data_IF_792150398282
#
_entry.id   IF_792150398282
#
_cell.length_a   1.000
_cell.length_b   1.000
_cell.length_c   1.000
_cell.angle_alpha   90.00
_cell.angle_beta   90.00
_cell.angle_gamma   90.00
#
_symmetry.space_group_name_H-M   'P 1'
#
loop_
_entity.id
_entity.type
_entity.pdbx_description
1 polymer ?
#
# COMPACT_ATOMS: atom_id res chain seq x y z
N UNK A 1 32.47 -28.84 -14.17
CA UNK A 1 32.55 -30.80 -13.74
C UNK A 1 32.74 -31.19 -15.36
N UNK A 2 33.39 -31.93 -15.77
CA UNK A 2 33.44 -32.39 -16.90
C UNK A 2 31.67 -33.89 -16.86
N UNK A 3 31.62 -34.37 -17.75
CA UNK A 3 30.61 -35.63 -17.49
C UNK A 3 31.86 -37.08 -17.49
N UNK A 4 33.03 -36.41 -17.66
CA UNK A 4 34.11 -37.36 -17.34
C UNK A 4 34.72 -37.66 -15.43
N UNK A 5 34.29 -36.45 -14.78
CA UNK A 5 34.50 -35.77 -13.36
C UNK A 5 33.49 -37.36 -12.81
N UNK A 6 32.37 -37.30 -13.38
CA UNK A 6 30.97 -37.64 -12.47
C UNK A 6 31.26 -39.38 -12.66
N UNK A 7 31.44 -39.96 -13.67
CA UNK A 7 32.22 -41.15 -14.09
C UNK A 7 33.35 -41.48 -13.41
N UNK A 8 34.06 -40.81 -12.60
CA UNK A 8 35.09 -41.41 -11.95
C UNK A 8 34.79 -41.02 -10.83
N UNK A 9 33.33 -40.74 -10.24
CA UNK A 9 32.59 -40.69 -8.69
C UNK A 9 32.11 -41.80 -8.62
N UNK A 10 31.60 -42.58 -9.96
CA UNK A 10 30.89 -44.07 -9.65
C UNK A 10 29.43 -43.57 -10.50
N UNK A 11 29.17 -42.94 -11.03
CA UNK A 11 28.21 -42.90 -11.23
C UNK A 11 27.74 -42.95 -12.91
N UNK A 12 27.40 -44.03 -13.64
CA UNK A 12 27.27 -44.77 -14.30
C UNK A 12 25.92 -44.45 -15.51
N UNK A 13 25.02 -44.19 -15.45
CA UNK A 13 23.64 -44.44 -15.62
C UNK A 13 23.69 -43.15 -16.28
N UNK A 14 23.16 -42.83 -18.11
CA UNK A 14 23.64 -41.76 -18.71
C UNK A 14 22.77 -40.85 -18.52
N UNK A 15 21.57 -41.09 -18.13
CA UNK A 15 20.42 -39.99 -17.90
C UNK A 15 20.93 -39.59 -16.30
N UNK A 16 21.53 -39.94 -15.29
CA UNK A 16 21.45 -38.86 -14.20
C UNK A 16 22.89 -38.15 -14.77
N UNK A 17 24.06 -38.86 -15.60
CA UNK A 17 24.79 -37.66 -16.10
C UNK A 17 24.62 -36.89 -16.52
N UNK A 18 23.66 -36.87 -17.57
CA UNK A 18 22.94 -35.53 -18.74
C UNK A 18 22.34 -34.56 -17.36
N UNK A 19 21.93 -35.31 -16.07
CA UNK A 19 20.83 -33.95 -15.56
C UNK A 19 21.98 -33.39 -14.64
N UNK A 20 22.80 -34.44 -14.15
CA UNK A 20 23.94 -33.58 -12.87
C UNK A 20 24.91 -32.22 -13.92
N UNK A 21 25.42 -32.84 -14.99
CA UNK A 21 25.81 -32.27 -16.36
C UNK A 21 25.20 -30.69 -16.50
N UNK A 22 24.06 -30.98 -16.46
CA UNK A 22 23.37 -29.58 -16.64
C UNK A 22 22.87 -28.68 -15.31
N UNK A 23 23.01 -29.34 -14.24
CA UNK A 23 22.59 -28.65 -12.79
C UNK A 23 23.91 -27.61 -12.93
N UNK A 24 25.46 -28.57 -13.39
CA UNK A 24 26.55 -27.85 -12.85
C UNK A 24 26.43 -26.47 -13.99
N UNK A 25 26.20 -26.96 -15.03
CA UNK A 25 26.54 -25.97 -16.08
C UNK A 25 25.30 -24.96 -15.79
N UNK A 26 23.94 -24.78 -15.38
CA UNK A 26 23.55 -24.12 -14.53
C UNK A 26 23.49 -22.98 -13.64
N UNK A 27 24.64 -23.89 -12.30
CA UNK A 27 25.56 -23.30 -11.50
C UNK A 27 25.96 -22.66 -11.78
N UNK A 28 27.27 -23.05 -12.48
CA UNK A 28 28.28 -22.17 -12.82
C UNK A 28 28.19 -20.67 -13.64
N UNK A 29 26.50 -20.75 -14.47
CA UNK A 29 26.22 -19.46 -14.97
C UNK A 29 26.00 -18.62 -14.26
N UNK A 30 24.90 -19.21 -12.66
CA UNK A 30 24.50 -18.14 -11.94
C UNK A 30 25.87 -17.69 -10.97
N UNK A 31 26.95 -18.79 -10.43
CA UNK A 31 27.80 -17.91 -10.35
C UNK A 31 28.56 -16.81 -10.69
N UNK A 32 28.76 -17.18 -12.07
CA UNK A 32 29.26 -16.07 -13.08
C UNK A 32 28.80 -14.70 -13.36
N UNK A 33 27.13 -15.13 -13.35
CA UNK A 33 26.49 -13.99 -13.34
C UNK A 33 26.51 -12.81 -12.00
N UNK A 34 26.57 -13.91 -10.83
CA UNK A 34 26.69 -13.33 -9.90
C UNK A 34 27.99 -12.14 -9.50
N UNK A 35 29.26 -12.74 -9.63
CA UNK A 35 30.39 -12.48 -9.86
C UNK A 35 30.58 -11.22 -10.93
N UNK A 36 29.52 -11.29 -12.14
CA UNK A 36 29.29 -9.74 -12.84
C UNK A 36 28.86 -8.41 -12.01
N UNK A 37 28.18 -8.89 -11.50
CA UNK A 37 27.69 -7.59 -10.72
C UNK A 37 28.26 -7.36 -9.26
N UNK A 38 29.36 -8.18 -8.96
CA UNK A 38 29.95 -7.83 -7.88
C UNK A 38 31.12 -7.07 -8.25
N UNK A 39 31.61 -7.35 -9.22
CA UNK A 39 33.08 -6.72 -9.71
C UNK A 39 32.91 -5.34 -11.04
N UNK A 40 31.89 -5.31 -11.45
CA UNK A 40 31.17 -4.32 -12.79
C UNK A 40 31.08 -2.81 -11.87
N UNK A 41 31.42 -2.28 -11.10
CA UNK A 41 31.27 -0.54 -11.10
C UNK A 41 31.73 -0.04 -12.29
N UNK A 42 30.97 -0.47 -13.35
CA UNK A 42 32.19 0.18 -14.76
C UNK A 42 32.61 1.60 -14.67
N UNK A 43 33.61 1.46 -15.58
CA UNK A 43 34.64 2.55 -15.44
C UNK A 43 33.81 3.86 -16.42
N UNK A 44 32.65 3.73 -16.98
CA UNK A 44 31.45 4.11 -17.95
C UNK A 44 30.66 4.33 -16.33
N UNK A 45 30.21 4.32 -15.71
CA UNK A 45 29.93 4.74 -14.40
C UNK A 45 30.58 5.97 -14.11
N UNK A 46 32.12 5.90 -13.57
CA UNK A 46 32.46 6.60 -13.06
C UNK A 46 33.22 7.81 -13.67
N UNK A 47 33.26 7.23 -14.71
CA UNK A 47 33.59 8.35 -16.42
C UNK A 47 32.27 9.08 -16.17
N UNK A 48 31.33 9.14 -15.80
CA UNK A 48 29.75 9.62 -16.04
C UNK A 48 29.90 10.20 -14.90
N UNK A 49 30.12 9.96 -13.84
CA UNK A 49 30.54 10.97 -12.11
C UNK A 49 31.61 12.03 -12.23
N UNK A 50 32.41 11.71 -13.02
CA UNK A 50 33.31 12.86 -12.97
C UNK A 50 33.11 13.98 -14.30
N UNK A 51 32.45 13.40 -15.39
CA UNK A 51 32.39 14.44 -16.46
C UNK A 51 30.90 15.25 -16.07
N UNK A 52 30.66 14.67 -14.72
CA UNK A 52 29.16 15.81 -13.97
C UNK A 52 30.10 16.70 -13.42
N UNK A 53 31.13 16.48 -12.69
CA UNK A 53 31.83 17.24 -11.70
C UNK A 53 33.00 18.23 -12.48
N UNK A 54 33.42 18.21 -13.70
CA UNK A 54 34.51 18.89 -14.36
C UNK A 54 33.90 19.95 -15.42
N UNK A 55 32.55 19.86 -15.74
CA UNK A 55 32.35 20.69 -16.64
C UNK A 55 30.76 20.84 -16.35
N UNK A 56 31.03 22.25 -15.61
CA UNK A 56 28.96 22.69 -15.12
C UNK A 56 29.94 23.65 -15.98
N UNK A 57 29.15 24.22 -17.34
CA UNK A 57 29.12 25.67 -18.00
C UNK A 57 28.89 26.42 -17.29
N UNK A 58 29.24 26.95 -17.35
CA UNK A 58 28.83 28.78 -17.08
C UNK A 58 27.63 29.26 -17.60
N UNK A 59 26.64 29.44 -16.99
CA UNK A 59 25.43 29.89 -17.63
C UNK A 59 25.49 30.92 -18.42
N UNK A 60 25.22 30.36 -19.89
CA UNK A 60 25.12 31.41 -20.91
C UNK A 60 24.11 32.77 -20.22
N UNK A 61 24.42 33.99 -20.45
CA UNK A 61 23.29 35.37 -20.47
C UNK A 61 21.52 34.84 -21.55
N UNK A 62 20.84 34.59 -20.47
CA UNK A 62 19.18 34.08 -20.89
C UNK A 62 19.03 35.52 -21.93
N UNK A 63 18.96 35.67 -23.08
CA UNK A 63 18.30 36.41 -23.69
C UNK A 63 16.96 36.89 -23.48
N UNK A 64 16.42 37.56 -22.65
CA UNK A 64 14.97 37.81 -22.70
C UNK A 64 14.39 38.09 -23.98
N UNK A 65 13.67 37.28 -24.44
CA UNK A 65 12.54 37.20 -25.56
C UNK A 65 11.20 37.61 -25.12
N UNK A 66 10.83 38.51 -25.18
CA UNK A 66 9.32 39.04 -24.37
C UNK A 66 8.08 38.20 -24.79
N UNK A 67 8.27 36.74 -25.68
CA UNK A 67 7.20 35.73 -24.84
C UNK A 67 6.38 35.22 -24.00
N UNK A 68 5.67 36.06 -23.52
CA UNK A 68 4.83 36.13 -22.63
C UNK A 68 4.11 34.57 -23.05
N UNK A 69 4.05 33.52 -21.89
CA UNK A 69 3.82 32.21 -22.40
C UNK A 69 2.60 31.97 -21.67
N UNK A 70 1.55 31.53 -22.42
CA UNK A 70 -0.39 31.56 -21.89
C UNK A 70 -0.51 30.67 -20.43
N UNK A 71 -1.11 31.55 -20.02
CA UNK A 71 -1.86 31.25 -18.31
C UNK A 71 -2.49 30.26 -18.59
N UNK A 72 -1.89 28.66 -18.05
CA UNK A 72 -2.48 27.51 -17.93
C UNK A 72 -4.12 27.66 -17.19
N UNK A 73 -4.37 28.60 -17.25
CA UNK A 73 -5.90 28.92 -16.91
C UNK A 73 -6.35 30.21 -17.21
N UNK A 74 -7.67 30.77 -17.56
CA UNK A 74 -7.94 32.28 -17.74
C UNK A 74 -7.92 32.66 -16.51
N UNK A 75 -7.72 34.50 -16.30
CA UNK A 75 -8.10 34.72 -15.27
C UNK A 75 -9.63 34.80 -15.45
N UNK A 76 -10.21 34.59 -14.26
CA UNK A 76 -11.56 34.90 -14.39
C UNK A 76 -11.92 35.96 -14.02
N UNK A 77 -12.02 37.07 -15.17
CA UNK A 77 -12.92 38.32 -14.97
C UNK A 77 -14.04 38.03 -14.84
N UNK A 78 -14.83 38.66 -13.22
CA UNK A 78 -16.12 38.48 -13.38
C UNK A 78 -17.05 38.64 -14.79
N UNK A 79 -17.44 37.61 -15.03
CA UNK A 79 -18.65 37.94 -16.32
C UNK A 79 -19.40 39.12 -15.84
N UNK A 80 -19.22 40.33 -16.96
CA UNK A 80 -19.75 41.74 -17.38
C UNK A 80 -21.47 41.41 -17.31
N UNK A 81 -21.50 39.73 -17.09
CA UNK A 81 -23.11 39.69 -17.75
C UNK A 81 -23.68 39.37 -16.04
N UNK A 82 -24.59 40.51 -15.83
CA UNK A 82 -25.22 40.16 -14.52
C UNK A 82 -25.63 38.47 -14.07
N UNK A 83 -25.68 38.14 -13.32
CA UNK A 83 -26.44 36.67 -13.25
C UNK A 83 -27.84 36.79 -13.37
N UNK A 84 -28.35 35.80 -14.69
CA UNK A 84 -29.53 35.52 -15.17
C UNK A 84 -30.37 35.90 -13.94
N UNK A 85 -31.45 36.63 -14.51
CA UNK A 85 -32.51 37.54 -13.07
C UNK A 85 -33.38 36.23 -12.89
N UNK A 86 -33.57 35.64 -11.70
CA UNK A 86 -33.94 34.10 -11.18
C UNK A 86 -35.62 35.04 -10.72
N UNK A 87 -36.55 35.24 -11.43
CA UNK A 87 -37.89 35.44 -11.54
C UNK A 87 -38.05 34.25 -10.07
N UNK A 88 -38.58 35.22 -8.94
CA UNK A 88 -39.42 34.25 -7.80
C UNK A 88 -40.82 33.99 -8.01
N UNK A 89 -40.47 32.83 -9.14
CA UNK A 89 -41.88 32.07 -9.50
C UNK A 89 -42.16 31.11 -8.05
N UNK A 90 -43.64 31.53 -8.04
CA UNK A 90 -44.41 31.25 -6.69
C UNK A 90 -44.23 29.99 -5.88
N UNK A 91 -42.71 29.61 -5.07
CA UNK A 91 -42.86 28.35 -4.04
C UNK A 91 -43.67 27.23 -4.18
N UNK A 92 -45.21 27.73 -3.92
CA UNK A 92 -46.24 26.86 -4.23
C UNK A 92 -46.35 26.01 -5.56
N UNK A 93 -45.95 26.34 -6.48
CA UNK A 93 -46.24 26.16 -7.70
C UNK A 93 -44.69 25.06 -7.88
N UNK A 94 -43.72 25.05 -7.71
CA UNK A 94 -42.34 24.13 -7.69
C UNK A 94 -42.49 22.83 -7.06
N UNK A 95 -42.91 23.37 -5.72
CA UNK A 95 -43.44 22.22 -4.46
C UNK A 95 -44.13 20.99 -4.93
N UNK A 96 -45.31 21.61 -5.99
CA UNK A 96 -46.14 20.45 -6.51
C UNK A 96 -45.67 19.33 -7.47
N UNK A 97 -44.63 20.28 -8.34
CA UNK A 97 -43.62 19.33 -9.39
C UNK A 97 -42.34 18.39 -8.27
N UNK A 98 -42.26 18.45 -7.29
CA UNK A 98 -41.68 18.13 -5.80
C UNK A 98 -41.97 16.78 -5.47
N UNK A 99 -43.42 16.49 -5.82
CA UNK A 99 -43.96 15.09 -5.81
C UNK A 99 -42.75 13.94 -5.66
N UNK A 100 -42.06 13.38 -5.10
CA UNK A 100 -41.60 12.16 -5.09
C UNK A 100 -42.04 11.32 -5.39
N UNK A 101 -42.33 10.53 -6.33
CA UNK A 101 -43.15 9.35 -6.73
C UNK A 101 -42.21 8.82 -6.33
N UNK A 102 -42.63 7.12 -6.23
CA UNK A 102 -41.42 6.20 -5.66
C UNK A 102 -41.71 5.70 -7.11
N UNK A 103 -40.52 4.72 -7.76
CA UNK A 103 -39.77 4.27 -8.79
C UNK A 103 -40.93 3.24 -8.86
N UNK A 104 -40.95 2.74 -10.32
CA UNK A 104 -41.87 1.36 -10.46
C UNK A 104 -40.80 0.18 -10.05
N UNK A 105 -39.85 0.47 -9.90
CA UNK A 105 -38.74 -0.93 -9.37
C UNK A 105 -38.49 -0.83 -8.10
N UNK A 106 -39.01 0.25 -7.28
CA UNK A 106 -38.51 0.64 -6.30
C UNK A 106 -38.70 -0.97 -5.27
N UNK A 107 -38.17 -1.27 -4.49
CA UNK A 107 -38.21 -2.72 -3.44
C UNK A 107 -37.51 -3.75 -4.69
N UNK A 108 -37.86 -3.68 -6.05
CA UNK A 108 -37.10 -4.77 -6.61
C UNK A 108 -36.34 -4.77 -7.60
N UNK A 109 -35.09 -3.47 -7.43
CA UNK A 109 -34.23 -3.07 -7.78
C UNK A 109 -33.01 -4.85 -8.21
N UNK A 110 -32.96 -4.80 -8.99
CA UNK A 110 -31.90 -5.91 -9.39
C UNK A 110 -30.46 -5.28 -8.63
N UNK A 111 -29.99 -5.25 -7.58
CA UNK A 111 -28.48 -4.93 -7.11
C UNK A 111 -27.28 -5.30 -8.25
N UNK A 112 -26.82 -4.33 -8.72
CA UNK A 112 -25.52 -4.77 -9.50
C UNK A 112 -24.33 -5.47 -8.73
N UNK A 113 -23.95 -6.14 -9.59
CA UNK A 113 -22.62 -7.07 -9.38
C UNK A 113 -21.43 -6.06 -8.49
N UNK A 114 -21.75 -6.58 -7.59
CA UNK A 114 -20.39 -5.83 -6.50
C UNK A 114 -19.02 -6.60 -6.21
N UNK A 115 -17.71 -6.44 -6.55
CA UNK A 115 -16.69 -6.56 -5.91
C UNK A 115 -15.97 -5.70 -5.45
N UNK A 116 -14.86 -6.38 -4.20
CA UNK A 116 -14.34 -5.85 -3.50
C UNK A 116 -13.22 -5.27 -4.05
N UNK A 117 -12.95 -3.84 -4.26
CA UNK A 117 -11.44 -3.80 -4.65
C UNK A 117 -10.74 -3.71 -4.04
N UNK A 118 -10.43 -3.15 -2.45
CA UNK A 118 -9.53 -3.55 -1.46
C UNK A 118 -9.34 -4.40 -1.12
N UNK A 119 -8.60 -5.59 -1.61
CA UNK A 119 -8.73 -7.11 -0.90
C UNK A 119 -7.17 -7.47 -1.27
N UNK A 120 -6.55 -8.08 -0.26
CA UNK A 120 -5.42 -8.90 -0.10
C UNK A 120 -4.99 -9.97 1.00
N UNK A 121 -4.73 -11.24 0.76
CA UNK A 121 -4.59 -12.45 1.50
C UNK A 121 -3.12 -12.80 1.14
N UNK A 122 -2.85 -13.42 2.20
CA UNK A 122 -1.03 -14.20 2.32
C UNK A 122 -1.21 -14.52 3.38
N UNK A 123 0.08 -15.54 3.62
CA UNK A 123 0.81 -15.98 4.76
C UNK A 123 1.59 -14.76 4.93
N UNK A 124 1.94 -14.42 6.07
CA UNK A 124 2.49 -13.64 6.78
C UNK A 124 3.00 -13.81 8.09
N UNK A 125 4.18 -13.65 8.37
CA UNK A 125 4.57 -13.65 10.13
C UNK A 125 4.49 -12.48 10.65
N UNK A 126 3.31 -12.70 11.77
CA UNK A 126 3.32 -11.92 12.90
C UNK A 126 3.76 -11.76 14.45
N UNK A 127 3.45 -10.81 14.64
CA UNK A 127 4.01 -10.80 16.29
C UNK A 127 2.91 -9.74 16.94
N UNK A 128 3.02 -10.05 18.12
CA UNK A 128 1.80 -8.62 18.86
C UNK A 128 2.66 -8.51 19.72
N UNK A 129 2.71 -6.96 19.65
CA UNK A 129 3.53 -5.93 20.43
C UNK A 129 2.73 -5.69 21.85
N UNK A 130 1.26 -5.23 21.47
CA UNK A 130 0.50 -4.58 22.49
C UNK A 130 -0.78 -5.03 22.52
N UNK A 131 -1.70 -5.56 23.05
CA UNK A 131 -2.93 -5.90 23.43
C UNK A 131 -4.05 -4.55 22.93
N UNK A 132 -3.43 -3.51 24.01
CA UNK A 132 -4.17 -2.57 23.84
C UNK A 132 -3.27 -1.47 24.04
N UNK A 133 -3.23 -0.22 24.07
CA UNK A 133 -2.17 0.80 24.54
C UNK A 133 -1.90 1.21 25.94
N UNK A 134 -0.82 0.92 25.70
CA UNK A 134 0.04 0.64 27.00
C UNK A 134 0.06 -0.38 27.66
N UNK A 135 -0.74 -1.88 27.22
CA UNK A 135 -0.95 -3.04 27.77
C UNK A 135 0.07 -3.87 26.84
N UNK A 136 0.86 -4.37 27.31
CA UNK A 136 1.99 -5.22 27.10
C UNK A 136 1.64 -6.48 26.96
N UNK A 137 1.69 -7.12 25.96
CA UNK A 137 1.13 -8.59 25.36
C UNK A 137 1.74 -9.35 26.05
N UNK A 138 1.19 -10.65 26.50
CA UNK A 138 2.08 -11.79 27.18
C UNK A 138 2.29 -12.79 26.12
N UNK A 139 2.08 -13.25 24.69
CA UNK A 139 2.34 -13.97 24.11
C UNK A 139 2.99 -13.16 22.69
N UNK A 140 4.14 -12.87 22.73
CA UNK A 140 5.24 -11.73 21.97
C UNK A 140 5.88 -12.83 21.07
N UNK A 141 5.81 -13.89 20.89
CA UNK A 141 6.77 -14.78 19.70
C UNK A 141 6.12 -14.47 18.61
N UNK A 142 7.15 -14.99 17.03
CA UNK A 142 6.63 -14.53 16.40
C UNK A 142 5.70 -15.62 15.50
N UNK A 143 4.67 -15.81 14.61
CA UNK A 143 4.06 -16.81 14.19
C UNK A 143 3.79 -16.64 12.74
N UNK A 144 3.61 -17.51 11.65
CA UNK A 144 3.15 -18.08 10.62
C UNK A 144 1.64 -17.63 10.45
N UNK A 145 0.65 -16.94 10.03
CA UNK A 145 -0.46 -16.71 9.85
C UNK A 145 -1.08 -16.12 8.66
N UNK A 146 -2.23 -16.83 8.28
CA UNK A 146 -2.90 -16.08 7.44
C UNK A 146 -3.59 -15.01 7.40
N UNK A 147 -3.51 -14.16 6.90
CA UNK A 147 -4.11 -12.90 6.78
C UNK A 147 -4.97 -12.50 5.68
N UNK A 148 -6.51 -12.09 5.83
CA UNK A 148 -7.49 -11.98 4.96
C UNK A 148 -7.64 -10.40 5.16
N UNK A 149 -6.97 -9.52 4.17
CA UNK A 149 -7.60 -8.18 4.30
C UNK A 149 -9.16 -7.89 3.20
N UNK A 150 -10.06 -7.58 3.21
CA UNK A 150 -11.37 -7.46 2.87
C UNK A 150 -11.31 -5.93 3.11
N UNK A 151 -12.04 -5.28 2.50
CA UNK A 151 -12.64 -3.59 2.44
C UNK A 151 -11.87 -3.40 3.72
N UNK A 152 -12.26 -2.80 4.81
CA UNK A 152 -11.94 -2.09 6.11
C UNK A 152 -11.60 -3.44 7.21
N UNK A 153 -12.10 -4.47 7.14
CA UNK A 153 -12.05 -6.10 7.80
C UNK A 153 -10.35 -6.66 7.65
N UNK A 154 -9.64 -6.58 8.55
CA UNK A 154 -8.20 -7.50 8.49
C UNK A 154 -9.19 -8.64 9.53
N UNK A 155 -9.09 -9.85 8.62
CA UNK A 155 -8.86 -10.98 9.69
C UNK A 155 -7.70 -12.10 9.61
N UNK A 156 -7.53 -12.74 10.74
CA UNK A 156 -6.79 -13.66 10.86
C UNK A 156 -6.52 -14.52 10.85
N UNK A 157 -6.23 -16.10 10.25
CA UNK A 157 -6.06 -17.11 10.64
C UNK A 157 -4.96 -17.90 10.58
N UNK A 158 -5.10 -19.13 11.60
CA UNK A 158 -3.87 -20.36 11.34
C UNK A 158 -3.38 -20.92 10.21
N UNK A 159 -4.63 -21.52 9.49
CA UNK A 159 -4.41 -21.50 7.74
C UNK A 159 -5.20 -20.63 6.98
N UNK A 160 -4.67 -20.78 5.82
CA UNK A 160 -5.89 -20.30 4.42
C UNK A 160 -7.23 -20.98 4.36
N UNK A 161 -8.19 -20.51 5.08
CA UNK A 161 -9.36 -20.88 4.72
C UNK A 161 -9.93 -21.92 3.14
N UNK A 162 -10.33 -22.86 3.06
CA UNK A 162 -10.97 -23.64 1.95
C UNK A 162 -11.43 -22.53 1.30
N UNK A 163 -11.44 -22.43 -0.22
CA UNK A 163 -12.24 -22.05 -1.02
C UNK A 163 -13.45 -22.57 -1.15
N UNK A 164 -14.64 -21.96 -1.27
CA UNK A 164 -16.20 -22.35 -1.25
C UNK A 164 -16.28 -23.79 -2.41
N UNK A 165 -15.50 -23.81 -3.08
CA UNK A 165 -15.78 -24.60 -4.05
C UNK A 165 -14.81 -26.13 -3.62
N UNK A 166 -13.87 -26.47 -3.05
CA UNK A 166 -13.18 -27.38 -2.87
C UNK A 166 -13.35 -27.95 -1.08
N UNK A 167 -14.38 -28.31 -0.75
CA UNK A 167 -14.53 -29.14 0.30
C UNK A 167 -14.79 -30.30 -0.62
N UNK A 168 -13.56 -31.71 -0.42
CA UNK A 168 -13.33 -32.67 -0.98
C UNK A 168 -13.98 -33.81 -0.14
N UNK A 169 -15.13 -34.17 -1.09
CA UNK A 169 -16.17 -35.03 -0.38
C UNK A 169 -15.25 -36.44 -0.42
N UNK A 170 -14.22 -36.59 -0.39
CA UNK A 170 -12.73 -37.45 -0.11
C UNK A 170 -12.78 -37.68 1.58
N UNK A 171 -13.79 -38.66 1.98
CA UNK A 171 -13.32 -38.96 3.61
C UNK A 171 -13.42 -40.43 3.17
N UNK A 172 -12.69 -41.25 2.99
CA UNK A 172 -12.43 -42.38 3.41
C UNK A 172 -12.96 -43.28 4.50
N UNK A 173 -13.99 -43.64 4.36
CA UNK A 173 -14.36 -44.22 5.64
C UNK A 173 -13.59 -45.61 6.10
N UNK A 174 -12.71 -44.92 7.51
CA UNK A 174 -11.96 -45.71 8.32
C UNK A 174 -12.16 -46.16 9.60
N UNK A 175 -12.04 -47.32 10.03
CA UNK A 175 -13.40 -48.19 10.81
C UNK A 175 -12.80 -47.71 12.12
N UNK A 176 -12.29 -46.65 13.28
CA UNK A 176 -12.27 -46.01 14.20
C UNK A 176 -12.98 -44.88 14.67
N UNK A 177 -13.86 -44.77 14.59
CA UNK A 177 -14.83 -43.41 14.45
C UNK A 177 -14.64 -42.03 15.80
N UNK A 178 -13.54 -41.46 15.42
CA UNK A 178 -14.07 -40.16 15.46
C UNK A 178 -14.02 -39.51 14.06
N UNK A 179 -14.98 -38.89 13.24
CA UNK A 179 -14.38 -38.44 11.74
C UNK A 179 -13.28 -36.68 12.39
N UNK A 180 -12.88 -36.57 11.78
CA UNK A 180 -12.07 -35.53 11.66
C UNK A 180 -12.43 -34.03 11.38
N UNK A 181 -13.59 -34.00 10.89
CA UNK A 181 -13.96 -32.86 10.94
C UNK A 181 -15.13 -32.32 12.23
N UNK A 182 -14.55 -33.03 13.32
CA UNK A 182 -15.18 -32.34 14.85
C UNK A 182 -14.06 -31.42 14.75
N UNK A 183 -12.82 -31.02 14.43
CA UNK A 183 -11.82 -30.26 14.46
C UNK A 183 -11.87 -29.56 13.84
N UNK A 184 -12.23 -29.37 12.35
CA UNK A 184 -12.32 -28.47 11.17
C UNK A 184 -13.29 -27.18 11.43
N UNK A 185 -14.22 -27.01 12.13
CA UNK A 185 -14.77 -26.03 12.44
C UNK A 185 -13.75 -24.58 12.99
N UNK A 186 -13.14 -25.01 13.61
CA UNK A 186 -12.35 -24.14 14.06
C UNK A 186 -10.89 -23.45 13.74
N UNK A 187 -10.58 -24.05 12.65
CA UNK A 187 -9.08 -24.05 12.13
C UNK A 187 -10.09 -22.73 10.74
N UNK A 188 -11.05 -22.89 10.11
CA UNK A 188 -10.96 -22.00 9.61
C UNK A 188 -11.88 -20.52 10.01
N UNK A 189 -12.46 -20.56 11.05
CA UNK A 189 -12.41 -19.67 11.66
C UNK A 189 -11.46 -18.45 12.21
N UNK A 190 -11.70 -17.57 11.83
CA UNK A 190 -10.40 -16.19 12.01
C UNK A 190 -10.38 -16.59 13.48
N UNK A 191 -9.19 -16.36 13.87
CA UNK A 191 -8.41 -16.64 15.58
C UNK A 191 -8.72 -14.65 16.11
N UNK A 192 -8.51 -13.78 15.26
CA UNK A 192 -8.81 -12.63 15.36
C UNK A 192 -9.33 -11.84 13.97
N UNK A 193 -10.80 -10.90 14.17
CA UNK A 193 -10.88 -9.97 13.53
C UNK A 193 -10.57 -8.19 13.63
N UNK A 194 -9.89 -7.70 12.94
CA UNK A 194 -9.71 -6.19 13.16
C UNK A 194 -10.45 -5.45 12.70
N UNK A 195 -11.43 -3.88 12.93
CA UNK A 195 -11.67 -3.35 12.17
C UNK A 195 -10.16 -2.51 12.10
N UNK A 196 -10.03 -1.88 10.61
CA UNK A 196 -9.20 -0.96 10.69
C UNK A 196 -9.60 0.67 10.70
N UNK A 197 -10.95 1.37 11.44
CA UNK A 197 -11.27 2.22 11.39
C UNK A 197 -10.23 3.01 12.26
N UNK A 198 -9.63 3.99 12.21
CA UNK A 198 -8.49 4.67 12.67
C UNK A 198 -6.95 3.46 13.46
N UNK A 199 -6.67 3.29 12.31
CA UNK A 199 -5.36 2.07 12.09
C UNK A 199 -4.67 2.95 11.88
N UNK A 200 -3.16 2.90 11.66
CA UNK A 200 -2.31 3.13 11.24
C UNK A 200 -1.14 2.19 10.57
N UNK A 201 -0.77 2.22 9.27
CA UNK A 201 -0.18 0.93 8.48
C UNK A 201 1.43 1.97 7.81
N UNK A 202 2.40 1.48 9.19
CA UNK A 202 3.80 2.09 8.57
C UNK A 202 5.06 0.91 8.16
N UNK A 203 5.97 1.60 7.68
CA UNK A 203 7.52 0.48 7.94
C UNK A 203 7.49 1.00 9.45
N UNK A 204 7.99 -0.37 10.29
CA UNK A 204 8.71 -0.26 11.69
C UNK A 204 10.26 0.53 11.86
N UNK A 205 10.64 1.29 11.88
CA UNK A 205 11.79 1.78 11.47
C UNK A 205 12.89 1.96 12.56
N UNK A 206 12.05 1.65 13.81
CA UNK A 206 12.59 1.03 14.81
C UNK A 206 13.21 -0.08 15.37
N UNK A 207 12.02 -1.20 14.47
CA UNK A 207 12.39 -2.51 14.12
C UNK A 207 13.80 -2.64 13.33
N UNK A 208 14.51 -3.22 14.41
CA UNK A 208 16.16 -3.18 13.41
C UNK A 208 16.55 -5.05 13.44
N UNK A 209 15.77 -5.88 14.48
CA UNK A 209 15.86 -7.65 14.54
C UNK A 209 15.09 -8.38 13.03
N UNK A 210 14.37 -7.80 12.49
CA UNK A 210 14.09 -8.47 11.07
C UNK A 210 13.63 -7.36 9.92
N UNK A 211 14.32 -7.88 8.61
CA UNK A 211 13.74 -6.69 7.45
C UNK A 211 12.47 -6.70 7.22
N UNK A 212 11.76 -6.11 6.52
CA UNK A 212 10.55 -5.99 5.62
C UNK A 212 9.74 -6.37 6.79
N UNK A 213 10.09 -5.48 7.80
CA UNK A 213 8.40 -5.83 8.67
C UNK A 213 8.12 -3.98 8.63
N UNK A 214 6.75 -3.76 8.46
CA UNK A 214 5.36 -3.72 8.68
C UNK A 214 4.75 -3.52 10.58
N UNK A 215 4.44 -2.11 10.91
CA UNK A 215 3.71 -2.27 12.23
C UNK A 215 1.98 -1.79 11.43
N UNK A 216 1.03 -2.19 12.12
CA UNK A 216 0.06 -1.84 12.11
C UNK A 216 -0.34 -1.61 13.62
N UNK A 217 -1.07 -0.89 13.72
CA UNK A 217 -1.05 0.16 15.10
C UNK A 217 -2.64 0.56 14.49
N UNK A 218 -3.70 -0.09 15.86
CA UNK A 218 -5.11 0.18 16.34
C UNK A 218 -5.50 0.90 17.25
N UNK A 219 -6.39 2.28 16.87
CA UNK A 219 -6.61 3.42 17.96
C UNK A 219 -6.73 2.43 19.22
N UNK A 220 -7.78 1.83 19.86
CA UNK A 220 -8.20 1.07 20.56
C UNK A 220 -7.57 -0.10 20.78
N UNK A 221 -7.10 -0.88 20.21
CA UNK A 221 -6.91 -2.32 19.57
C UNK A 221 -5.47 -2.54 20.06
N UNK A 222 -5.09 -3.59 19.75
CA UNK A 222 -3.61 -4.08 19.51
C UNK A 222 -2.94 -3.39 18.32
N UNK A 223 -1.16 -3.40 18.66
CA UNK A 223 -0.34 -3.10 18.08
C UNK A 223 0.58 -4.27 17.24
N UNK A 224 0.85 -4.53 16.22
CA UNK A 224 0.64 -5.59 15.46
C UNK A 224 2.33 -5.35 14.62
N UNK A 225 3.18 -6.28 14.70
CA UNK A 225 4.32 -6.26 13.73
C UNK A 225 4.18 -7.33 12.38
N UNK A 226 4.44 -7.08 11.28
CA UNK A 226 4.38 -8.41 10.21
C UNK A 226 5.51 -7.76 9.34
N UNK A 227 6.17 -9.36 9.46
CA UNK A 227 7.28 -9.49 8.73
C UNK A 227 6.42 -10.31 7.29
N UNK A 228 7.03 -9.46 6.09
CA UNK A 228 6.94 -9.68 4.90
C UNK A 228 8.12 -10.55 4.48
N UNK A 229 8.04 -11.71 3.51
CA UNK A 229 9.17 -12.25 2.40
C UNK A 229 9.90 -11.45 1.63
N UNK A 230 9.47 -9.86 1.30
CA UNK A 230 10.08 -9.32 0.07
C UNK A 230 9.69 -7.47 0.59
N UNK A 231 10.82 -6.76 0.26
CA UNK A 231 10.26 -5.14 0.29
C UNK A 231 9.14 -4.79 0.05
N UNK A 232 9.11 -5.58 -1.53
CA UNK A 232 7.92 -5.27 -2.17
C UNK A 232 6.56 -5.83 -1.80
N UNK A 233 6.70 -6.92 -1.45
CA UNK A 233 5.72 -7.05 -0.30
C UNK A 233 5.25 -6.43 0.40
N UNK A 234 6.32 -5.89 1.17
CA UNK A 234 5.81 -5.32 2.58
C UNK A 234 5.16 -3.67 1.99
N UNK A 235 5.52 -3.55 0.71
CA UNK A 235 5.17 -2.28 0.34
C UNK A 235 3.30 -2.21 -0.01
N UNK A 236 3.82 -3.30 -0.75
CA UNK A 236 2.31 -3.93 -1.51
C UNK A 236 1.35 -4.10 -0.15
N UNK A 237 1.47 -4.66 0.96
CA UNK A 237 0.77 -4.48 2.04
C UNK A 237 0.48 -3.35 2.65
N UNK A 238 1.38 -2.27 2.89
CA UNK A 238 1.50 -1.08 3.46
C UNK A 238 0.33 -0.31 2.04
N UNK A 239 0.40 -0.39 1.18
CA UNK A 239 -0.64 0.45 0.33
C UNK A 239 -2.19 -0.10 0.52
N UNK A 240 -2.53 -1.45 0.42
CA UNK A 240 -3.88 -1.87 0.86
C UNK A 240 -4.23 -1.83 2.14
N UNK A 241 -3.35 -2.12 2.80
CA UNK A 241 -3.57 -1.54 4.18
C UNK A 241 -4.15 -0.22 4.57
N UNK A 242 -3.10 0.70 3.98
CA UNK A 242 -3.32 2.37 4.10
C UNK A 242 -4.65 2.53 3.14
N UNK A 243 -4.85 1.66 2.14
CA UNK A 243 -5.93 1.65 1.44
C UNK A 243 -7.24 1.69 2.00
N UNK A 244 -6.97 0.61 2.33
CA UNK A 244 -8.51 0.27 3.55
C UNK A 244 -8.82 1.19 4.22
N UNK A 245 -7.72 1.64 5.22
CA UNK A 245 -8.13 2.82 6.53
C UNK A 245 -8.04 3.99 5.80
N UNK A 246 -8.14 4.68 4.79
CA UNK A 246 -8.51 5.83 4.57
C UNK A 246 -9.90 5.60 4.08
N UNK A 247 -10.74 4.38 4.07
CA UNK A 247 -12.31 3.89 3.63
C UNK A 247 -12.84 3.73 4.38
N UNK A 248 -12.27 3.44 5.95
CA UNK A 248 -12.49 2.79 7.15
C UNK A 248 -13.43 3.62 7.69
N UNK A 249 -13.42 4.94 7.93
CA UNK A 249 -13.98 5.92 8.72
C UNK A 249 -15.57 6.11 7.51
N UNK A 250 -16.46 6.80 8.32
CA UNK A 250 -17.86 7.47 7.72
C UNK A 250 -17.88 8.84 6.56
N UNK A 251 -18.16 9.01 5.79
CA UNK A 251 -17.59 10.35 4.79
C UNK A 251 -17.74 11.40 5.45
N UNK A 252 -18.34 11.50 6.59
CA UNK A 252 -18.43 12.81 7.23
C UNK A 252 -17.08 12.49 8.22
N UNK A 253 -16.64 11.74 8.55
CA UNK A 253 -15.62 11.79 9.91
C UNK A 253 -14.30 11.75 9.02
N UNK A 254 -13.91 11.61 7.65
CA UNK A 254 -12.89 11.57 6.60
C UNK A 254 -12.53 12.88 6.56
N UNK A 255 -10.75 12.92 7.38
CA UNK A 255 -10.31 14.24 6.90
C UNK A 255 -9.77 14.43 6.17
N UNK A 256 -10.54 15.79 5.09
CA UNK A 256 -9.75 15.82 3.94
C UNK A 256 -8.08 15.70 3.31
N UNK A 257 -7.95 15.44 2.57
CA UNK A 257 -6.47 14.62 1.99
C UNK A 257 -5.44 15.71 1.66
N UNK A 258 -4.36 15.80 2.43
CA UNK A 258 -3.38 16.55 2.48
C UNK A 258 -3.16 16.98 1.26
N UNK A 259 -3.39 17.78 0.52
CA UNK A 259 -2.80 18.17 -0.52
C UNK A 259 -1.32 19.07 -0.48
N UNK A 260 -0.66 17.87 -0.78
CA UNK A 260 1.28 18.56 -0.82
C UNK A 260 1.34 19.05 -2.07
N UNK A 261 0.54 20.90 -1.99
CA UNK A 261 1.53 21.71 -2.91
C UNK A 261 2.56 21.86 -2.86
N UNK A 262 3.62 20.98 -4.07
CA UNK A 262 4.83 21.53 -4.45
C UNK A 262 5.50 22.97 -4.15
N UNK A 263 6.42 23.22 -3.39
CA UNK A 263 6.44 25.21 -3.18
C UNK A 263 6.59 25.15 -4.63
N UNK A 264 5.76 26.28 -4.98
CA UNK A 264 5.64 27.17 -6.18
C UNK A 264 6.75 27.36 -6.06
N UNK A 265 7.82 27.44 -6.98
CA UNK A 265 9.21 27.87 -7.22
C UNK A 265 9.44 29.03 -7.75
N UNK A 266 9.33 30.02 -6.61
CA UNK A 266 9.06 31.43 -6.52
C UNK A 266 10.18 31.76 -5.27
N UNK A 267 11.07 32.84 -5.13
CA UNK A 267 11.75 32.88 -3.59
C UNK A 267 13.08 32.03 -3.87
N UNK A 268 13.96 31.99 -4.21
CA UNK A 268 15.61 31.86 -4.60
C UNK A 268 15.62 33.34 -3.81
N UNK A 269 15.37 34.15 -2.79
CA UNK A 269 16.01 35.35 -2.39
C UNK A 269 15.72 35.22 -1.16
N UNK A 270 16.85 34.84 -0.10
CA UNK A 270 16.42 35.28 1.28
C UNK A 270 16.08 34.55 2.08
N UNK A 271 16.72 33.72 2.81
CA UNK A 271 16.48 32.54 4.11
C UNK A 271 16.33 33.18 4.89
N UNK A 272 16.05 34.50 4.79
CA UNK A 272 16.13 35.78 6.59
C UNK A 272 15.30 36.96 6.20
N UNK A 273 14.19 37.25 5.16
CA UNK A 273 13.50 38.28 4.93
C UNK A 273 12.75 38.15 5.89
N UNK A 274 12.21 38.95 6.99
CA UNK A 274 11.48 39.10 7.95
C UNK A 274 9.99 38.59 7.52
N UNK A 275 9.78 39.43 6.04
CA UNK A 275 8.18 38.99 5.56
C UNK A 275 8.11 37.39 5.16
N UNK A 276 9.33 36.58 4.97
CA UNK A 276 9.16 34.78 4.92
C UNK A 276 9.13 34.61 5.77
N UNK A 277 9.91 34.73 6.78
CA UNK A 277 9.38 34.09 8.20
C UNK A 277 8.23 34.58 8.52
N UNK A 278 7.72 35.38 8.80
CA UNK A 278 5.71 35.80 8.75
C UNK A 278 4.83 35.26 7.90
N UNK A 279 5.12 34.49 6.39
CA UNK A 279 4.42 34.18 5.44
C UNK A 279 4.54 32.34 6.37
N UNK A 280 5.90 31.71 6.45
CA UNK A 280 5.86 30.77 7.32
C UNK A 280 5.00 30.30 8.26
N UNK A 281 5.42 31.36 9.25
CA UNK A 281 4.26 31.39 10.48
C UNK A 281 3.05 31.27 10.24
N UNK A 282 2.18 32.29 9.33
CA UNK A 282 1.33 32.18 8.58
C UNK A 282 0.51 30.61 8.39
N UNK A 283 1.78 30.15 7.92
CA UNK A 283 1.27 28.83 7.09
C UNK A 283 1.70 27.76 7.97
N UNK A 284 2.47 27.95 8.91
CA UNK A 284 2.68 26.88 10.12
C UNK A 284 1.24 27.09 10.92
N UNK A 285 0.71 28.31 11.01
CA UNK A 285 -1.01 28.65 12.44
C UNK A 285 -1.90 28.00 11.37
N UNK A 286 -2.16 28.93 10.15
CA UNK A 286 -3.17 28.09 9.03
C UNK A 286 -3.30 26.41 9.49
N UNK A 287 -1.58 25.46 9.20
CA UNK A 287 -2.10 23.99 9.66
C UNK A 287 -2.33 24.10 11.23
N UNK A 288 -2.27 24.50 11.82
CA UNK A 288 -2.41 24.45 13.44
C UNK A 288 -4.12 24.43 13.80
N UNK A 289 -4.19 25.44 13.33
CA UNK A 289 -6.25 25.79 13.18
C UNK A 289 -6.47 25.06 12.32
N UNK A 290 -6.59 24.60 11.30
CA UNK A 290 -6.79 23.29 10.99
C UNK A 290 -6.83 22.21 11.47
N UNK A 291 -5.60 22.11 12.24
CA UNK A 291 -5.62 20.70 13.29
C UNK A 291 -6.69 20.71 14.68
N UNK A 292 -7.07 22.11 14.92
CA UNK A 292 -7.86 22.30 16.08
C UNK A 292 -8.86 22.27 16.07
N UNK A 293 -9.53 22.83 14.36
CA UNK A 293 -11.19 22.72 13.79
C UNK A 293 -11.48 21.41 13.99
N UNK A 294 -10.49 20.42 13.86
CA UNK A 294 -10.89 18.82 13.75
C UNK A 294 -10.79 18.34 15.15
N UNK A 295 -11.19 18.69 16.61
CA UNK A 295 -11.38 18.46 17.58
C UNK A 295 -12.56 18.74 18.16
#
# INVERSE_FOLDING_TARGET
MSEQDFKQIGIQDPGDLDLLSTCARALKVHLDRKQFKDHHHSPIIKKAIHAYTTNIPLKRPFKQTNNIRPLSMPVFLPSLTPPPHYEPESRKERCQSMMIIPREEEGREELPAYSCTVFKMGYVNMKKEFDAPNIRTRWRHWRKLYLELWGTILRIYRTAPPKHDTIPNYYPSWPFGVPYHYYHKYYHTPIFTLSLAGAEASRAFDYLKRPNVLRLTTQQGPQLLLRLSSHVEMISWIEHLQAAINISLDLEDRPMPKFITLPSRAFTSGLLDPRTVELERIREQRRRDQREILI
#
